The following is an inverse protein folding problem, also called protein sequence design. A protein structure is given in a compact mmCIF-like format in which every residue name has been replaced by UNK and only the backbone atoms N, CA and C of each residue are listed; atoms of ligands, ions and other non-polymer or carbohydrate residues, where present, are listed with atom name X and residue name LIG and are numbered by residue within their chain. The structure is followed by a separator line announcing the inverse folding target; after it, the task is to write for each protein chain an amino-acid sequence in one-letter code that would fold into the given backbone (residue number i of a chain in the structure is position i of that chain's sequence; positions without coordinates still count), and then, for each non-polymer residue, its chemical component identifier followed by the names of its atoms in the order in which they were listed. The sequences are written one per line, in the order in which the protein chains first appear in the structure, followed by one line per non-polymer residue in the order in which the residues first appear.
data_IF_958252112576
#
_entry.id   IF_958252112576
#
_cell.length_a   1.000
_cell.length_b   1.000
_cell.length_c   1.000
_cell.angle_alpha   90.00
_cell.angle_beta   90.00
_cell.angle_gamma   90.00
#
_symmetry.space_group_name_H-M   'P 1'
#
loop_
_entity.id
_entity.type
_entity.pdbx_description
1 polymer ?
#
# COMPACT_ATOMS: atom_id res chain seq x y z
N UNK A 1 22.04 11.55 -13.90
CA UNK A 1 21.07 11.49 -13.57
C UNK A 1 20.65 11.31 -12.01
N UNK A 2 20.87 12.31 -11.02
CA UNK A 2 20.87 10.92 -9.55
C UNK A 2 19.38 10.46 -9.36
N UNK A 3 19.21 9.56 -9.86
CA UNK A 3 17.69 9.22 -9.38
C UNK A 3 17.06 9.32 -7.96
N UNK A 4 16.45 10.09 -7.72
CA UNK A 4 15.93 10.47 -6.95
C UNK A 4 14.89 9.18 -6.40
N UNK A 5 15.56 8.36 -5.35
CA UNK A 5 14.43 7.03 -4.87
C UNK A 5 13.24 7.68 -4.02
N UNK A 6 11.92 7.17 -5.03
CA UNK A 6 10.79 7.41 -4.61
C UNK A 6 10.38 6.82 -3.26
N UNK A 7 9.85 7.12 -2.28
CA UNK A 7 9.78 6.70 -0.62
C UNK A 7 8.55 5.28 -1.60
N UNK A 8 8.61 4.22 -0.98
CA UNK A 8 7.81 3.26 -0.67
C UNK A 8 7.27 2.91 -0.02
N UNK A 9 5.21 2.28 -0.14
CA UNK A 9 4.60 2.28 0.97
C UNK A 9 4.01 0.91 0.37
N UNK A 10 3.99 0.19 1.29
CA UNK A 10 3.32 -1.75 1.36
C UNK A 10 2.04 -1.92 2.33
N UNK A 11 1.42 -2.84 1.77
CA UNK A 11 0.04 -2.91 2.76
C UNK A 11 0.20 -4.68 1.98
N UNK A 12 -0.08 -5.23 3.43
CA UNK A 12 -0.51 -6.41 3.21
C UNK A 12 -1.29 -7.15 3.83
N UNK A 13 -2.26 -8.04 3.29
CA UNK A 13 -3.76 -8.41 3.70
C UNK A 13 -3.78 -9.79 3.57
N UNK A 14 -5.12 -10.53 4.13
CA UNK A 14 -5.06 -11.63 3.73
C UNK A 14 -5.97 -11.61 2.62
N UNK A 15 -5.82 -12.33 1.71
CA UNK A 15 -6.99 -12.50 0.36
C UNK A 15 -6.76 -10.79 -0.17
N UNK A 16 -7.26 -10.93 -1.49
CA UNK A 16 -7.39 -9.83 -2.68
C UNK A 16 -8.33 -8.85 -2.76
N UNK A 17 -9.51 -9.00 -1.70
CA UNK A 17 -10.26 -7.94 -1.44
C UNK A 17 -9.75 -7.06 -0.85
N UNK A 18 -8.89 -7.49 0.41
CA UNK A 18 -8.56 -6.51 1.41
C UNK A 18 -7.38 -5.38 0.62
N UNK A 19 -6.30 -5.92 -0.12
CA UNK A 19 -5.31 -5.38 -1.39
C UNK A 19 -6.26 -4.42 -1.94
N UNK A 20 -7.32 -4.71 -2.53
CA UNK A 20 -7.79 -3.66 -3.37
C UNK A 20 -8.59 -2.71 -2.72
N UNK A 21 -8.99 -2.75 -1.50
CA UNK A 21 -9.64 -1.99 -1.28
C UNK A 21 -8.64 -0.87 -0.20
N UNK A 22 -7.46 -1.36 0.37
CA UNK A 22 -6.39 -0.63 0.56
C UNK A 22 -5.94 0.32 -0.51
N UNK A 23 -5.35 -0.08 -1.51
CA UNK A 23 -4.91 0.60 -2.61
C UNK A 23 -5.58 1.39 -3.64
N UNK A 24 -7.37 0.97 -3.74
CA UNK A 24 -7.80 2.42 -3.60
C UNK A 24 -8.11 3.44 -2.63
N UNK A 25 -8.17 3.23 -1.41
CA UNK A 25 -7.80 4.16 -0.63
C UNK A 25 -6.32 5.00 -0.47
N UNK A 26 -5.55 3.95 -0.91
CA UNK A 26 -3.98 4.74 -0.91
C UNK A 26 -3.93 5.85 -1.95
N UNK A 27 -4.64 5.36 -3.20
CA UNK A 27 -4.33 6.04 -4.54
C UNK A 27 -5.65 7.56 -4.62
N UNK A 28 -6.44 7.34 -3.67
CA UNK A 28 -7.69 8.57 -3.15
C UNK A 28 -6.84 9.32 -2.34
N UNK A 29 -5.99 8.83 -1.34
CA UNK A 29 -5.71 9.80 0.22
C UNK A 29 -4.52 10.68 -0.40
N UNK A 30 -3.98 10.33 -1.19
CA UNK A 30 -2.61 11.01 -1.03
C UNK A 30 -1.80 11.02 -2.76
N UNK A 31 -1.42 11.92 -3.57
CA UNK A 31 -0.33 11.68 -4.81
C UNK A 31 0.56 10.88 -4.82
N UNK A 32 -0.01 9.53 -4.64
CA UNK A 32 1.00 8.39 -4.71
C UNK A 32 0.65 7.55 -6.16
N UNK A 33 1.25 6.78 -6.60
CA UNK A 33 1.16 5.62 -8.22
C UNK A 33 1.81 4.62 -7.34
N UNK A 34 0.58 3.72 -7.77
CA UNK A 34 0.32 1.85 -7.62
C UNK A 34 1.46 1.95 -8.47
N UNK A 35 2.64 1.13 -8.21
CA UNK A 35 3.82 0.18 -8.60
C UNK A 35 3.26 -1.55 -9.39
N UNK A 36 2.49 -2.03 -8.39
CA UNK A 36 2.08 -3.27 -8.56
C UNK A 36 1.24 -3.83 -7.08
N UNK A 37 1.43 -4.89 -7.24
CA UNK A 37 0.66 -6.06 -6.22
C UNK A 37 1.48 -7.50 -6.14
N UNK A 38 1.83 -7.65 -5.75
CA UNK A 38 2.35 -9.22 -5.08
C UNK A 38 1.87 -10.28 -4.58
N UNK A 39 1.70 -11.71 -4.88
CA UNK A 39 1.23 -12.55 -4.33
C UNK A 39 2.18 -13.76 -4.22
N UNK A 40 2.24 -14.05 -2.66
CA UNK A 40 3.33 -14.88 -2.24
C UNK A 40 2.94 -16.56 -1.93
N UNK A 41 1.27 -16.65 -1.99
CA UNK A 41 0.98 -17.70 -1.69
C UNK A 41 0.33 -17.70 -0.02
N UNK A 42 -0.15 -18.32 0.76
CA UNK A 42 -0.96 -18.53 2.00
C UNK A 42 -2.34 -17.40 2.27
N UNK A 43 -2.49 -17.03 0.69
CA UNK A 43 -3.37 -15.79 0.89
C UNK A 43 -3.20 -14.40 1.24
N UNK A 44 -1.50 -14.75 1.52
CA UNK A 44 -1.10 -12.72 0.91
C UNK A 44 -0.75 -12.39 0.03
N UNK A 45 -1.10 -11.28 -0.08
CA UNK A 45 -1.07 -10.30 -1.08
C UNK A 45 -0.98 -9.15 -0.62
N UNK A 46 -0.09 -8.06 -0.88
CA UNK A 46 0.78 -6.95 -0.56
C UNK A 46 1.03 -6.18 -2.33
N UNK A 47 -0.22 -4.50 -1.86
CA UNK A 47 0.07 -3.66 -2.19
C UNK A 47 1.40 -3.09 -2.52
N UNK A 48 1.77 -1.89 -3.74
CA UNK A 48 2.80 -1.29 -3.76
C UNK A 48 2.62 -0.15 -3.64
N UNK A 49 3.24 0.97 -3.26
CA UNK A 49 2.70 2.50 -3.96
C UNK A 49 4.24 3.01 -4.05
N UNK A 50 4.50 4.06 -5.03
CA UNK A 50 5.58 5.08 -4.62
C UNK A 50 5.01 6.35 -5.10
N UNK A 51 6.35 7.43 -4.08
CA UNK A 51 5.80 9.27 -4.02
C UNK A 51 6.45 9.55 -3.25
N UNK A 52 6.15 11.02 -2.90
CA UNK A 52 7.17 11.63 -2.36
C UNK A 52 6.96 11.03 -0.39
N UNK A 53 7.16 11.03 0.62
CA UNK A 53 7.89 10.59 1.64
C UNK A 53 6.54 10.69 2.45
N UNK A 54 5.78 12.01 2.29
CA UNK A 54 4.74 12.55 3.28
C UNK A 54 3.38 12.32 2.60
N UNK A 55 3.41 11.93 1.15
CA UNK A 55 2.25 11.29 0.32
C UNK A 55 2.13 9.81 0.62
N UNK A 56 3.16 9.43 0.73
CA UNK A 56 3.52 7.44 0.85
C UNK A 56 2.84 6.96 2.11
N UNK A 57 3.51 8.25 3.32
CA UNK A 57 3.03 7.89 5.17
C UNK A 57 1.27 8.08 4.70
N UNK A 58 0.81 9.11 3.97
CA UNK A 58 -0.81 9.57 4.21
C UNK A 58 -1.41 8.26 3.58
N UNK A 59 -0.80 8.51 2.39
CA UNK A 59 -2.16 6.88 1.43
C UNK A 59 -1.79 5.54 2.66
N UNK A 60 -0.01 5.06 2.84
CA UNK A 60 -0.10 3.90 3.42
C UNK A 60 -1.13 4.33 5.03
N UNK A 61 -1.47 5.03 5.99
CA UNK A 61 -2.36 5.13 6.65
C UNK A 61 -3.88 4.78 6.52
N UNK A 62 -3.95 5.46 5.39
CA UNK A 62 -5.46 5.57 4.81
C UNK A 62 -5.68 3.90 4.40
N UNK A 63 -4.98 3.30 3.75
CA UNK A 63 -4.90 2.23 2.90
C UNK A 63 -5.18 1.28 3.93
N UNK A 64 -4.29 1.49 5.01
CA UNK A 64 -4.19 0.33 6.53
C UNK A 64 -5.84 0.48 6.99
N UNK A 65 -6.34 1.81 7.07
CA UNK A 65 -7.72 1.61 7.74
C UNK A 65 -8.67 1.20 7.12
N UNK A 66 -8.92 1.12 5.52
CA UNK A 66 -9.67 0.83 4.54
C UNK A 66 -9.59 -0.84 4.68
N UNK A 67 -8.36 -1.49 4.72
CA UNK A 67 -8.30 -2.89 4.49
C UNK A 67 -8.51 -3.46 5.84
N UNK A 68 -8.69 -3.31 6.89
CA UNK A 68 -8.92 -3.44 8.39
C UNK A 68 -10.73 -3.49 8.58
N UNK A 69 -11.10 -2.82 7.93
CA UNK A 69 -12.84 -2.93 7.55
C UNK A 69 -13.01 -3.76 6.60
N UNK A 70 -12.45 -4.41 5.95
CA UNK A 70 -13.27 -5.54 4.79
C UNK A 70 -11.92 -6.85 4.98
N UNK A 71 -11.10 -6.73 5.23
CA UNK A 71 -10.38 -8.16 5.63
C UNK A 71 -9.51 -8.33 6.46
N UNK A 72 -8.40 -9.16 6.82
CA UNK A 72 -7.55 -9.25 7.35
C UNK A 72 -5.77 -8.08 7.04
N UNK A 73 -5.83 -7.17 7.71
CA UNK A 73 -4.57 -6.66 7.64
C UNK A 73 -3.05 -7.41 7.91
N UNK A 74 -2.48 -7.52 7.84
CA UNK A 74 -1.29 -8.42 8.33
C UNK A 74 -0.23 -7.73 8.39
N UNK A 75 0.49 -6.79 7.42
CA UNK A 75 1.64 -5.70 7.67
C UNK A 75 1.18 -4.39 7.05
N UNK A 76 2.00 -3.36 7.26
CA UNK A 76 1.77 -2.07 6.74
C UNK A 76 3.28 -1.62 7.22
N UNK A 77 3.99 -1.15 5.72
CA UNK A 77 5.25 -0.20 5.92
C UNK A 77 5.76 0.70 5.00
N UNK A 78 6.34 1.73 5.21
CA UNK A 78 7.12 2.82 4.63
C UNK A 78 8.62 2.72 5.15
N UNK A 79 9.01 2.85 3.55
CA UNK A 79 10.46 3.04 3.19
C UNK A 79 10.65 4.52 2.57
N UNK A 80 10.96 5.28 3.79
CA UNK A 80 11.35 6.81 3.01
C UNK A 80 12.13 6.85 1.65
#
# INVERSE_FOLDING_TARGET
MEEIKEALGMIETRGLVGMIEATDAMVKAAKVRLIGYEKIGSGLVTTLVRGEVGAVRAAVEAGAAAAQKVGELVAVHVIP
#
